data_IF_027934478335
#
_entry.id   IF_027934478335
#
_cell.length_a   1.000
_cell.length_b   1.000
_cell.length_c   1.000
_cell.angle_alpha   90.00
_cell.angle_beta   90.00
_cell.angle_gamma   90.00
#
_symmetry.space_group_name_H-M   'P 1'
#
loop_
_entity.id
_entity.type
_entity.pdbx_description
1 polymer ?
#
# COMPACT_ATOMS: atom_id res chain seq x y z
N UNK A 1 4.87 -15.51 -1.14
CA UNK A 1 5.67 -14.84 -0.62
C UNK A 1 4.04 -14.61 0.37
N UNK A 2 3.05 -13.95 0.01
CA UNK A 2 1.91 -14.06 1.15
C UNK A 2 1.90 -14.82 1.99
N UNK A 3 1.65 -16.23 1.42
CA UNK A 3 1.81 -16.85 2.89
C UNK A 3 2.51 -16.89 4.34
N UNK A 4 3.57 -16.50 3.61
CA UNK A 4 4.53 -16.18 4.82
C UNK A 4 4.44 -15.18 5.58
N UNK A 5 4.23 -14.13 4.79
CA UNK A 5 3.83 -12.56 5.49
C UNK A 5 2.42 -13.22 6.61
N UNK A 6 1.45 -13.84 5.91
CA UNK A 6 0.33 -13.92 6.97
C UNK A 6 0.73 -15.09 7.92
N UNK A 7 1.43 -15.34 7.74
CA UNK A 7 1.80 -16.67 8.92
C UNK A 7 2.59 -15.93 9.98
N UNK A 8 3.09 -14.82 9.98
CA UNK A 8 3.97 -13.73 10.83
C UNK A 8 2.63 -13.08 11.38
N UNK A 9 1.57 -12.27 10.74
CA UNK A 9 0.75 -11.75 11.14
C UNK A 9 -0.14 -12.44 12.19
N UNK A 10 -0.29 -13.51 12.15
CA UNK A 10 -1.00 -14.81 12.62
C UNK A 10 -0.42 -14.98 14.15
N UNK A 11 0.89 -15.06 14.02
CA UNK A 11 1.98 -15.52 15.16
C UNK A 11 2.22 -14.48 16.14
N UNK A 12 1.97 -13.10 15.65
CA UNK A 12 2.98 -12.15 16.45
C UNK A 12 1.93 -10.82 16.34
N UNK A 13 1.58 -9.67 17.16
CA UNK A 13 0.60 -8.60 17.03
C UNK A 13 1.21 -7.50 15.79
N UNK A 14 1.36 -8.28 14.54
CA UNK A 14 1.83 -6.98 13.67
C UNK A 14 0.25 -6.29 12.90
N UNK A 15 0.86 -5.30 13.21
CA UNK A 15 -0.44 -4.14 12.99
C UNK A 15 -0.04 -3.70 11.42
N UNK A 16 0.52 -3.14 11.02
CA UNK A 16 1.61 -2.49 9.41
C UNK A 16 2.42 -3.66 8.84
N UNK A 17 2.26 -3.70 7.42
CA UNK A 17 3.37 -3.85 6.75
C UNK A 17 3.28 -3.22 5.40
N UNK A 18 4.68 -2.72 5.82
CA UNK A 18 5.05 -1.34 4.42
C UNK A 18 6.12 -2.63 3.39
N UNK A 19 5.67 -1.80 1.72
CA UNK A 19 6.10 -2.64 0.56
C UNK A 19 6.08 -4.66 1.01
N UNK A 20 5.39 -5.18 1.21
CA UNK A 20 5.00 -6.29 1.48
C UNK A 20 5.54 -7.35 -0.13
N UNK A 21 5.05 -6.43 -0.99
CA UNK A 21 5.95 -7.48 -2.53
C UNK A 21 6.56 -6.48 -3.22
N UNK A 22 7.03 -6.83 -3.98
CA UNK A 22 7.71 -5.49 -4.97
C UNK A 22 6.90 -4.99 -5.79
N UNK A 23 7.57 -3.26 -6.17
CA UNK A 23 6.40 -2.47 -6.52
C UNK A 23 5.53 -2.42 -8.11
N UNK A 24 6.59 -3.33 -8.70
CA UNK A 24 5.60 -4.08 -9.57
C UNK A 24 5.00 -5.56 -10.07
N UNK A 25 5.06 -5.69 -8.80
CA UNK A 25 3.99 -7.12 -8.66
C UNK A 25 2.60 -7.04 -8.19
N UNK A 26 1.56 -5.98 -9.11
CA UNK A 26 0.62 -6.00 -8.68
C UNK A 26 -0.64 -7.20 -8.47
N UNK A 27 -0.35 -8.28 -9.12
CA UNK A 27 -0.60 -9.48 -8.65
C UNK A 27 -0.33 -10.29 -7.42
N UNK A 28 0.79 -10.35 -7.21
CA UNK A 28 0.99 -10.86 -5.59
C UNK A 28 0.30 -9.93 -4.30
N UNK A 29 0.82 -8.39 -4.61
CA UNK A 29 -0.30 -7.18 -3.76
C UNK A 29 -1.92 -7.41 -3.79
N UNK A 30 -2.42 -7.85 -4.60
CA UNK A 30 -3.61 -8.35 -4.69
C UNK A 30 -3.33 -9.66 -3.76
N UNK A 31 -3.28 -10.18 -4.30
CA UNK A 31 -2.99 -11.38 -3.22
C UNK A 31 -2.80 -11.29 -2.07
N UNK A 32 -1.90 -10.19 -1.38
CA UNK A 32 -1.79 -10.05 0.20
C UNK A 32 -2.83 -9.14 0.31
N UNK A 33 -3.71 -8.60 -0.04
CA UNK A 33 -4.43 -7.60 -0.06
C UNK A 33 -5.67 -8.55 0.55
N UNK A 34 -6.33 -9.17 -0.56
CA UNK A 34 -7.41 -10.13 -0.43
C UNK A 34 -7.13 -11.07 1.09
N UNK A 35 -6.27 -11.03 1.54
CA UNK A 35 -5.57 -11.89 2.35
C UNK A 35 -5.67 -11.45 3.58
N UNK A 36 -4.89 -10.27 4.01
CA UNK A 36 -4.45 -9.59 5.20
C UNK A 36 -4.83 -8.15 5.04
N UNK A 37 -6.03 -7.51 3.94
CA UNK A 37 -6.48 -6.38 4.41
C UNK A 37 -7.24 -5.72 4.99
N UNK A 38 -8.04 -6.79 5.67
CA UNK A 38 -8.96 -6.76 6.76
C UNK A 38 -8.63 -6.81 8.00
N UNK A 39 -7.54 -6.86 8.25
CA UNK A 39 -6.79 -7.35 9.64
C UNK A 39 -5.39 -6.57 9.77
N UNK A 40 -4.59 -6.25 8.59
CA UNK A 40 -3.56 -5.52 8.82
C UNK A 40 -3.46 -4.50 7.61
N UNK A 41 -2.85 -3.37 7.88
CA UNK A 41 -2.46 -2.22 7.49
C UNK A 41 -1.36 -2.64 6.53
N UNK A 42 -1.57 -2.67 4.89
CA UNK A 42 -0.59 -2.70 4.23
C UNK A 42 -0.46 -1.25 3.07
N UNK A 43 0.65 -1.31 3.66
CA UNK A 43 0.93 0.32 2.85
C UNK A 43 2.43 0.14 2.07
N UNK A 44 1.40 0.92 0.76
CA UNK A 44 2.42 1.19 -0.64
C UNK A 44 3.48 2.56 -0.21
N UNK A 45 4.71 2.11 -0.72
CA UNK A 45 5.59 2.91 -0.74
C UNK A 45 5.99 2.67 -1.89
N UNK A 46 7.19 2.53 -2.29
CA UNK A 46 7.72 2.15 -3.61
C UNK A 46 6.64 1.32 -4.29
N UNK A 47 5.72 1.14 -4.24
CA UNK A 47 4.45 1.19 -5.14
C UNK A 47 3.46 2.15 -5.37
N UNK A 48 3.32 2.85 -4.52
CA UNK A 48 2.79 4.11 -5.05
C UNK A 48 3.09 5.86 -5.10
N UNK A 49 5.06 5.87 -4.67
CA UNK A 49 5.73 7.10 -4.41
C UNK A 49 4.90 7.95 -4.49
N UNK A 50 4.15 8.55 -3.64
CA UNK A 50 3.04 9.03 -3.61
C UNK A 50 2.16 10.00 -5.31
N UNK A 51 2.37 9.00 -5.80
CA UNK A 51 1.26 9.36 -7.02
C UNK A 51 0.21 9.08 -7.49
N UNK A 52 -0.87 10.41 -7.51
CA UNK A 52 -1.67 10.38 -7.62
C UNK A 52 -2.96 9.18 -8.68
N UNK A 53 -1.56 8.96 -9.71
CA UNK A 53 -2.31 8.16 -11.07
C UNK A 53 -2.20 6.89 -10.61
N UNK A 54 -0.95 6.46 -9.87
CA UNK A 54 -0.90 5.57 -9.52
C UNK A 54 -1.95 4.90 -8.42
N UNK A 55 -1.97 5.44 -7.43
CA UNK A 55 -2.47 5.71 -6.35
C UNK A 55 -4.32 5.04 -6.53
N UNK A 56 -4.72 5.98 -7.77
CA UNK A 56 -5.83 5.74 -8.09
C UNK A 56 -6.29 4.25 -8.65
N UNK A 57 -5.08 4.07 -9.25
CA UNK A 57 -5.69 2.60 -10.10
C UNK A 57 -4.95 1.36 -9.20
N UNK A 58 -4.59 1.48 -7.94
CA UNK A 58 -4.47 0.91 -7.05
C UNK A 58 -5.76 0.57 -6.08
N UNK A 59 -6.53 1.91 -5.68
CA UNK A 59 -7.82 2.06 -5.27
C UNK A 59 -8.80 1.12 -6.24
N UNK A 60 -8.68 1.15 -7.49
CA UNK A 60 -9.82 0.87 -8.43
C UNK A 60 -9.72 -0.63 -8.37
N UNK A 61 -8.49 -1.44 -8.38
CA UNK A 61 -7.70 -3.07 -8.30
C UNK A 61 -8.03 -3.26 -7.08
N UNK A 62 -8.04 -2.42 -6.10
CA UNK A 62 -8.28 -3.25 -4.48
C UNK A 62 -6.90 -3.90 -4.05
N UNK A 63 -5.73 -2.72 -4.56
CA UNK A 63 -4.67 -2.96 -3.82
C UNK A 63 -4.20 -2.21 -2.94
N UNK A 64 -3.57 -2.94 -1.60
CA UNK A 64 -3.27 -2.06 -0.36
C UNK A 64 -4.06 -1.57 0.32
N UNK A 65 -4.17 -1.08 1.66
CA UNK A 65 -5.42 -0.16 2.00
C UNK A 65 -4.46 1.36 3.08
N UNK A 66 -3.66 0.95 2.78
CA UNK A 66 -2.61 2.80 3.00
C UNK A 66 -1.78 2.93 1.86
N UNK A 67 -1.49 4.17 1.79
CA UNK A 67 0.10 4.75 1.13
C UNK A 67 1.17 5.63 2.10
N UNK A 68 1.91 5.32 2.01
CA UNK A 68 3.48 5.85 2.57
C UNK A 68 3.57 7.52 1.47
N UNK A 69 3.16 8.35 2.25
CA UNK A 69 3.13 9.84 1.75
C UNK A 69 4.65 10.57 2.15
N UNK A 70 5.72 10.81 1.30
CA UNK A 70 6.91 11.24 0.79
C UNK A 70 6.60 12.83 0.16
N UNK A 71 6.88 13.46 0.24
CA UNK A 71 6.69 14.85 0.27
C UNK A 71 7.99 15.16 -1.39
N UNK A 72 8.83 14.68 -0.98
CA UNK A 72 10.01 14.80 -2.07
C UNK A 72 9.29 14.19 -3.17
N UNK A 73 9.01 12.87 -3.20
CA UNK A 73 8.14 12.13 -4.08
C UNK A 73 7.61 12.80 -5.13
N UNK A 74 7.05 13.53 -4.93
CA UNK A 74 5.76 14.40 -6.05
C UNK A 74 6.24 15.67 -6.17
N UNK A 75 6.89 16.91 -5.53
CA UNK A 75 7.54 17.85 -5.46
C UNK A 75 7.04 19.13 -4.82
N UNK A 76 5.73 18.92 -4.28
CA UNK A 76 5.11 20.40 -3.86
C UNK A 76 3.94 20.04 -3.22
N UNK A 77 3.85 20.80 -2.21
CA UNK A 77 2.53 20.76 -1.11
C UNK A 77 1.39 20.45 -1.51
N UNK A 78 0.93 20.99 -2.69
CA UNK A 78 -0.48 20.70 -3.33
C UNK A 78 -0.81 19.56 -3.83
N UNK A 79 0.03 18.59 -4.74
CA UNK A 79 0.50 17.64 -4.69
C UNK A 79 0.10 16.76 -3.47
N UNK A 80 1.27 17.00 -2.98
CA UNK A 80 1.18 16.05 -1.57
C UNK A 80 -0.52 16.37 -0.81
N UNK A 81 -1.32 17.28 -0.58
CA UNK A 81 -2.70 17.12 -0.22
C UNK A 81 -3.50 15.94 -1.32
N UNK A 82 -3.28 16.83 -2.50
CA UNK A 82 -4.32 15.61 -3.30
C UNK A 82 -3.93 14.31 -2.89
N UNK A 83 -2.85 13.88 -2.78
CA UNK A 83 -2.41 12.22 -2.38
C UNK A 83 -3.05 11.98 -1.55
N UNK A 84 -3.37 13.06 -0.46
CA UNK A 84 -3.59 12.41 1.44
C UNK A 84 -5.38 12.13 1.05
N UNK A 85 -5.83 13.30 0.36
CA UNK A 85 -7.41 13.84 -0.12
C UNK A 85 -7.74 12.46 -0.71
N UNK A 86 -6.83 12.05 -1.72
CA UNK A 86 -7.62 10.54 -2.68
C UNK A 86 -7.40 9.43 -1.55
N UNK A 87 -6.33 9.55 -0.45
CA UNK A 87 -6.05 8.11 0.38
C UNK A 87 -7.51 7.72 1.65
N UNK A 88 -8.22 9.21 1.80
CA UNK A 88 -8.91 9.59 2.71
C UNK A 88 -10.22 8.38 2.51
#
# INVERSE_FOLDING_TARGET
FTDYLATLADKFPIVSIEDGMHESDWEGWKLLTDRLGKKVQLVGDDLFVTNTRILKEGIEKGIANSILIKINQIGTLTETFAAIEMAK
#
